data_IF_041012652726
#
_entry.id   IF_041012652726
#
_cell.length_a   1.000
_cell.length_b   1.000
_cell.length_c   1.000
_cell.angle_alpha   90.00
_cell.angle_beta   90.00
_cell.angle_gamma   90.00
#
_symmetry.space_group_name_H-M   'P 1'
#
loop_
_entity.id
_entity.type
_entity.pdbx_description
1 polymer ?
#
# COMPACT_ATOMS: atom_id res chain seq x y z
N UNK A 1 -0.50 -6.55 18.99
CA UNK A 1 -0.15 -5.61 19.34
C UNK A 1 1.33 -4.81 18.77
N UNK A 2 1.03 -3.83 18.28
CA UNK A 2 2.04 -3.27 17.75
C UNK A 2 2.30 -2.09 18.84
N UNK A 3 3.71 -2.11 19.18
CA UNK A 3 4.02 -0.87 19.72
C UNK A 3 4.52 0.64 18.49
N UNK A 4 4.49 1.67 19.04
CA UNK A 4 4.37 2.70 18.00
C UNK A 4 4.92 3.79 19.28
N UNK A 5 5.89 4.91 18.44
CA UNK A 5 5.89 5.83 19.10
C UNK A 5 5.22 7.30 18.76
N UNK A 6 4.51 8.15 19.86
CA UNK A 6 4.27 9.50 19.47
C UNK A 6 4.89 10.51 20.34
N UNK A 7 4.14 11.38 19.54
CA UNK A 7 5.10 13.36 20.23
C UNK A 7 3.77 13.24 21.01
N UNK A 8 4.48 13.53 22.60
CA UNK A 8 3.59 13.87 24.19
C UNK A 8 4.17 15.16 23.88
N UNK A 9 2.99 16.03 24.84
CA UNK A 9 3.40 17.70 25.61
C UNK A 9 2.60 17.18 26.92
N UNK A 10 2.56 17.90 27.90
CA UNK A 10 2.59 17.90 28.88
C UNK A 10 1.24 19.42 28.85
N UNK A 11 -0.15 18.95 28.88
CA UNK A 11 -1.03 19.89 28.64
C UNK A 11 -1.73 20.04 30.35
N UNK A 12 -1.30 20.68 31.03
CA UNK A 12 -1.35 20.93 32.52
C UNK A 12 -1.37 19.83 33.37
N UNK A 13 -2.84 19.31 33.73
CA UNK A 13 -2.96 17.91 34.67
C UNK A 13 -2.56 16.87 33.58
N UNK A 14 -2.31 16.28 32.50
CA UNK A 14 -2.19 15.18 31.62
C UNK A 14 -1.39 15.51 31.10
N UNK A 15 -0.33 14.35 30.67
CA UNK A 15 0.57 14.26 29.22
C UNK A 15 -0.35 13.95 28.46
N UNK A 16 -0.16 14.08 27.23
CA UNK A 16 -1.43 14.64 25.71
C UNK A 16 -0.52 14.04 24.58
N UNK A 17 -1.21 13.24 23.67
CA UNK A 17 -0.25 12.82 22.28
C UNK A 17 -0.67 14.06 21.69
N UNK A 18 0.17 14.49 20.49
CA UNK A 18 0.23 15.71 19.52
C UNK A 18 -0.35 14.55 18.11
N UNK A 19 -1.57 14.31 17.73
CA UNK A 19 -2.25 13.02 16.93
C UNK A 19 -1.94 13.96 15.61
N UNK A 20 -1.83 14.78 15.37
CA UNK A 20 -1.73 15.65 14.10
C UNK A 20 -0.23 15.55 13.46
N UNK A 21 1.11 15.28 14.04
CA UNK A 21 2.23 14.90 13.49
C UNK A 21 2.14 13.43 13.60
N UNK A 22 1.41 13.13 13.47
CA UNK A 22 1.58 11.39 13.43
C UNK A 22 2.27 10.44 14.36
N UNK A 23 2.62 9.40 14.28
CA UNK A 23 3.03 8.11 14.87
C UNK A 23 4.26 7.64 13.99
N UNK A 24 5.87 7.45 15.25
CA UNK A 24 6.53 6.59 14.04
C UNK A 24 6.96 4.76 14.79
N UNK A 25 7.61 4.55 13.76
CA UNK A 25 7.98 2.64 14.39
C UNK A 25 8.61 3.09 15.12
N UNK A 26 10.15 3.63 15.62
CA UNK A 26 11.21 3.76 16.29
C UNK A 26 11.22 4.84 17.28
N UNK A 27 11.18 4.89 18.38
CA UNK A 27 11.52 6.16 19.16
C UNK A 27 12.94 6.82 18.66
N UNK A 28 13.65 6.54 17.97
CA UNK A 28 14.92 7.27 17.12
C UNK A 28 14.08 8.47 16.43
N UNK A 29 13.25 7.75 15.52
CA UNK A 29 12.81 8.24 14.52
C UNK A 29 11.66 9.85 14.55
N UNK A 30 11.18 9.06 16.17
CA UNK A 30 10.03 10.57 16.61
C UNK A 30 11.17 11.34 17.16
N UNK A 31 12.29 11.40 17.85
CA UNK A 31 13.07 12.40 18.78
C UNK A 31 13.89 12.44 17.10
N UNK A 32 14.42 12.29 16.19
CA UNK A 32 14.82 12.95 15.02
C UNK A 32 13.61 13.96 14.56
N UNK A 33 12.78 13.65 14.55
CA UNK A 33 11.25 14.87 14.14
C UNK A 33 11.64 15.91 15.41
N UNK A 34 11.78 15.89 16.36
CA UNK A 34 11.86 16.54 17.73
C UNK A 34 12.79 17.56 17.40
N UNK A 35 13.93 17.06 17.11
CA UNK A 35 15.08 17.68 16.64
C UNK A 35 15.15 18.43 15.34
N UNK A 36 14.64 18.01 14.69
CA UNK A 36 14.97 18.75 13.21
C UNK A 36 13.52 19.92 12.87
N UNK A 37 12.48 19.48 13.26
CA UNK A 37 11.13 20.09 13.04
C UNK A 37 10.54 21.16 14.13
N UNK A 38 10.91 20.69 15.40
CA UNK A 38 10.42 21.25 16.66
C UNK A 38 11.36 21.42 17.35
N UNK A 39 13.07 21.86 17.02
CA UNK A 39 13.69 22.17 17.75
C UNK A 39 13.59 23.52 18.77
N UNK A 40 12.85 24.32 18.52
CA UNK A 40 12.63 25.54 18.97
C UNK A 40 11.42 25.70 20.43
N UNK A 41 10.25 24.48 20.23
CA UNK A 41 9.60 24.22 21.15
C UNK A 41 9.76 23.28 22.03
N UNK A 42 9.78 23.74 23.39
CA UNK A 42 10.01 23.20 24.92
C UNK A 42 9.09 22.05 25.20
N UNK A 43 9.36 21.23 25.75
CA UNK A 43 7.93 20.36 26.71
C UNK A 43 7.37 19.53 25.89
N UNK A 44 7.77 19.36 24.70
CA UNK A 44 7.41 18.25 23.94
C UNK A 44 8.72 16.88 23.86
N UNK A 45 8.10 15.63 24.44
CA UNK A 45 8.91 14.16 24.22
C UNK A 45 8.30 13.30 23.57
N UNK A 46 8.80 12.31 23.07
CA UNK A 46 8.45 11.09 22.72
C UNK A 46 7.40 9.76 24.15
N UNK A 47 6.42 9.46 23.78
CA UNK A 47 6.05 8.62 24.01
C UNK A 47 5.50 6.91 23.45
N UNK A 48 5.52 6.08 23.94
CA UNK A 48 5.00 4.61 23.69
C UNK A 48 3.74 4.67 23.70
N UNK A 49 3.51 4.00 22.24
CA UNK A 49 2.09 3.95 22.07
C UNK A 49 1.74 2.60 21.85
N UNK A 50 0.63 1.65 22.73
CA UNK A 50 0.46 0.42 22.24
C UNK A 50 -0.89 0.40 21.30
N UNK A 51 -0.63 0.34 20.01
CA UNK A 51 -1.83 0.09 18.87
C UNK A 51 -2.61 -1.45 18.48
N UNK A 52 -3.57 -1.45 18.84
CA UNK A 52 -4.15 -2.86 18.34
C UNK A 52 -4.29 -2.82 17.03
N UNK A 53 -3.44 -3.02 16.33
CA UNK A 53 -2.83 -3.17 14.92
C UNK A 53 -3.84 -4.48 14.57
N UNK A 54 -5.33 -4.56 14.24
CA UNK A 54 -5.78 -5.51 14.44
C UNK A 54 -6.40 -5.97 12.81
N UNK A 55 -4.98 -5.38 11.82
CA UNK A 55 -4.92 -5.86 10.61
C UNK A 55 -4.16 -6.13 10.12
N UNK A 56 -4.01 -7.64 9.73
CA UNK A 56 -3.24 -8.70 9.65
C UNK A 56 -2.34 -8.37 8.31
N UNK A 57 -0.88 -7.76 8.64
CA UNK A 57 -0.20 -7.64 7.70
C UNK A 57 -0.42 -8.64 6.40
N UNK A 58 -1.06 -10.01 6.31
CA UNK A 58 -1.54 -10.47 5.20
C UNK A 58 -2.47 -9.39 4.36
N UNK A 59 -2.50 -8.75 4.02
CA UNK A 59 -2.75 -8.51 2.59
C UNK A 59 -1.85 -9.42 1.58
N UNK A 60 -2.01 -10.75 1.39
CA UNK A 60 -1.66 -11.37 0.53
C UNK A 60 -1.75 -11.02 -0.41
N UNK A 61 -0.28 -9.67 -1.13
CA UNK A 61 -0.49 -9.43 -2.40
C UNK A 61 -0.52 -10.42 -3.72
N UNK A 62 -2.02 -11.77 -3.83
CA UNK A 62 -1.39 -12.73 -4.57
C UNK A 62 -1.32 -11.89 -5.93
N UNK A 63 0.30 -12.15 -5.79
CA UNK A 63 1.19 -11.46 -7.39
C UNK A 63 0.43 -12.76 -8.54
N UNK A 64 -0.81 -12.41 -8.88
CA UNK A 64 -1.50 -12.83 -9.76
C UNK A 64 -0.57 -12.41 -11.40
N UNK A 65 0.11 -14.20 -12.18
CA UNK A 65 0.79 -13.88 -13.24
C UNK A 65 -0.16 -13.15 -14.43
N UNK A 66 0.13 -12.11 -15.04
CA UNK A 66 -0.40 -11.25 -15.44
C UNK A 66 -0.08 -11.48 -16.91
N UNK A 67 -0.64 -12.03 -17.95
CA UNK A 67 -0.58 -12.29 -19.09
C UNK A 67 -0.81 -11.57 -20.21
N UNK A 68 0.84 -11.56 -21.26
CA UNK A 68 0.69 -10.70 -22.03
C UNK A 68 0.02 -10.96 -23.23
N UNK A 69 -1.00 -9.82 -24.11
CA UNK A 69 -1.28 -9.80 -25.29
C UNK A 69 -0.22 -9.54 -26.44
N UNK A 70 0.02 -11.20 -26.66
CA UNK A 70 0.92 -10.86 -28.34
C UNK A 70 0.80 -9.64 -29.28
N UNK A 71 -0.65 -9.76 -29.42
CA UNK A 71 -1.13 -8.29 -30.50
C UNK A 71 -1.24 -6.80 -29.63
N UNK A 72 -1.15 -6.53 -29.12
CA UNK A 72 -0.77 -5.59 -28.11
C UNK A 72 0.24 -5.08 -27.29
N UNK A 73 0.71 -6.31 -26.80
CA UNK A 73 1.73 -5.89 -25.61
C UNK A 73 1.90 -5.72 -24.53
N UNK A 74 0.20 -5.48 -23.90
CA UNK A 74 -0.23 -4.98 -22.90
C UNK A 74 -0.73 -5.99 -21.53
N UNK A 75 -0.15 -6.46 -20.83
CA UNK A 75 -0.45 -7.29 -19.41
C UNK A 75 -1.89 -7.05 -19.11
N UNK A 76 -2.38 -7.91 -19.08
CA UNK A 76 -3.68 -8.27 -18.58
C UNK A 76 -3.77 -9.23 -17.27
N UNK A 77 -4.96 -9.35 -17.01
CA UNK A 77 -5.37 -9.99 -15.68
C UNK A 77 -5.75 -11.61 -16.35
N UNK A 78 -5.19 -12.62 -16.16
CA UNK A 78 -5.65 -13.80 -17.21
C UNK A 78 -6.95 -14.06 -16.92
N UNK A 79 -7.95 -13.78 -16.52
CA UNK A 79 -9.41 -13.39 -16.56
C UNK A 79 -10.15 -12.73 -17.95
N UNK A 80 -9.24 -11.68 -17.77
CA UNK A 80 -9.73 -11.00 -19.37
C UNK A 80 -8.84 -11.48 -20.31
N UNK A 81 -7.74 -12.72 -20.59
CA UNK A 81 -7.20 -13.10 -21.61
C UNK A 81 -7.66 -14.42 -22.07
N UNK A 82 -8.48 -14.89 -23.28
CA UNK A 82 -8.67 -15.98 -23.86
C UNK A 82 -7.08 -16.92 -23.58
N UNK A 83 -6.61 -18.21 -23.88
CA UNK A 83 -5.99 -18.74 -23.60
C UNK A 83 -6.46 -20.29 -23.99
N UNK A 84 -7.74 -20.78 -23.96
CA UNK A 84 -8.29 -21.63 -24.49
C UNK A 84 -8.83 -21.82 -25.55
N UNK A 85 -9.71 -20.72 -26.19
CA UNK A 85 -10.12 -21.05 -27.46
C UNK A 85 -9.29 -20.51 -28.45
N UNK A 86 -8.32 -20.20 -28.77
CA UNK A 86 -7.21 -19.97 -29.46
C UNK A 86 -6.02 -19.91 -29.08
N UNK A 87 -4.85 -20.61 -30.54
CA UNK A 87 -3.56 -20.83 -30.49
C UNK A 87 -2.58 -20.04 -29.45
N UNK A 88 -3.02 -18.48 -29.99
CA UNK A 88 -2.37 -17.37 -29.03
C UNK A 88 -3.59 -16.57 -28.30
N UNK A 89 -2.74 -16.51 -26.88
CA UNK A 89 -2.92 -15.85 -25.56
C UNK A 89 -3.74 -14.54 -26.20
N UNK A 90 -5.28 -14.52 -26.72
CA UNK A 90 -5.83 -13.03 -26.89
C UNK A 90 -6.45 -12.37 -25.78
N UNK A 91 -6.25 -11.29 -25.36
CA UNK A 91 -6.97 -10.36 -24.52
C UNK A 91 -8.26 -10.00 -25.35
N UNK A 92 -9.23 -9.92 -24.03
CA UNK A 92 -11.21 -9.39 -24.64
C UNK A 92 -11.14 -7.97 -25.37
N UNK A 93 -9.93 -7.45 -25.39
CA UNK A 93 -9.97 -5.97 -26.37
C UNK A 93 -9.62 -6.11 -27.94
N UNK A 94 -9.06 -7.03 -27.96
CA UNK A 94 -8.01 -8.10 -29.04
C UNK A 94 -8.64 -9.00 -29.94
N UNK A 95 -9.82 -9.32 -29.14
CA UNK A 95 -10.37 -10.60 -29.48
C UNK A 95 -11.59 -10.60 -31.13
N UNK A 96 -12.03 -9.17 -30.79
CA UNK A 96 -12.87 -9.26 -31.85
C UNK A 96 -12.32 -9.29 -33.27
N UNK A 97 -11.22 -8.40 -32.78
CA UNK A 97 -10.39 -8.73 -34.64
C UNK A 97 -9.92 -9.20 -34.83
N UNK A 98 -9.43 -10.47 -33.54
CA UNK A 98 -8.89 -11.62 -34.12
C UNK A 98 -10.12 -12.62 -34.67
N UNK A 99 -10.88 -12.72 -34.03
CA UNK A 99 -12.70 -13.28 -34.87
C UNK A 99 -12.76 -12.70 -36.11
N UNK A 100 -12.44 -11.80 -36.38
CA UNK A 100 -12.73 -11.41 -37.90
C UNK A 100 -11.67 -11.29 -39.11
N UNK A 101 -10.74 -11.63 -38.07
CA UNK A 101 -9.26 -12.21 -38.69
C UNK A 101 -9.59 -13.35 -39.39
N UNK A 102 -9.89 -14.22 -38.45
CA UNK A 102 -10.04 -15.86 -38.91
C UNK A 102 -10.94 -16.00 -39.36
N UNK A 103 -12.01 -15.82 -39.42
CA UNK A 103 -13.45 -15.97 -39.99
C UNK A 103 -14.00 -16.60 -39.12
N UNK A 104 -13.78 -16.65 -37.97
CA UNK A 104 -14.57 -17.96 -36.67
C UNK A 104 -15.52 -16.67 -36.25
N UNK A 105 -16.70 -17.59 -36.47
CA UNK A 105 -18.22 -17.08 -36.57
C UNK A 105 -18.87 -17.89 -35.27
#
# INVERSE_FOLDING_TARGET
MKVVYGLMINSGDADEMLWDHGVWETEEAANEYIEKEMSSINGVWVGELKVNDSISNVAEYIEEEMVECPLCGIEYNPEDVNTDDYDEAVCINCEPGYKENMNIA
#
